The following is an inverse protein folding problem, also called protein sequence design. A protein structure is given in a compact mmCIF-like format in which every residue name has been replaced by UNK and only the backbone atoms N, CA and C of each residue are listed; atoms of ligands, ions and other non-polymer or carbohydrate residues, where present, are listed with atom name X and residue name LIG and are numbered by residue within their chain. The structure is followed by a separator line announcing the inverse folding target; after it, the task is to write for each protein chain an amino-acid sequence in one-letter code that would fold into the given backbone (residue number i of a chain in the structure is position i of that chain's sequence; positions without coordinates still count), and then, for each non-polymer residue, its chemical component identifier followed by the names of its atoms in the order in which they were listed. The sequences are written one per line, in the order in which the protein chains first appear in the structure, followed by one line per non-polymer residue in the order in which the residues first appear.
data_IF_945014975715
#
_entry.id   IF_945014975715
#
_cell.length_a   1.000
_cell.length_b   1.000
_cell.length_c   1.000
_cell.angle_alpha   90.00
_cell.angle_beta   90.00
_cell.angle_gamma   90.00
#
_symmetry.space_group_name_H-M   'P 1'
#
loop_
_entity.id
_entity.type
_entity.pdbx_description
1 polymer ?
#
# COMPACT_ATOMS: atom_id res chain seq x y z
N UNK A 1 0.89 16.47 -5.31
CA UNK A 1 0.02 16.28 -6.08
C UNK A 1 0.74 15.17 -6.89
N UNK A 2 0.02 14.19 -7.50
CA UNK A 2 0.44 12.80 -8.52
C UNK A 2 -0.25 13.50 -9.60
N UNK A 3 0.72 13.59 -10.72
CA UNK A 3 0.59 14.41 -12.13
C UNK A 3 1.34 12.91 -13.28
N UNK A 4 0.47 12.81 -14.26
CA UNK A 4 0.72 11.89 -15.05
C UNK A 4 0.66 12.58 -16.19
N UNK A 5 1.54 12.57 -17.64
CA UNK A 5 1.69 13.32 -18.19
C UNK A 5 1.22 12.10 -19.58
N UNK A 6 1.06 12.57 -20.97
CA UNK A 6 0.75 11.32 -21.84
C UNK A 6 2.32 11.70 -22.53
N UNK A 7 2.99 10.28 -22.57
CA UNK A 7 4.28 9.66 -23.24
C UNK A 7 4.17 10.48 -24.68
N UNK A 8 3.09 9.64 -25.53
CA UNK A 8 2.98 9.94 -27.09
C UNK A 8 1.42 10.17 -27.53
N UNK A 9 1.05 11.07 -27.94
CA UNK A 9 -0.02 11.11 -29.19
C UNK A 9 -0.98 10.47 -29.14
N UNK A 10 -0.65 9.58 -29.51
CA UNK A 10 -1.44 7.77 -29.63
C UNK A 10 -1.22 6.89 -28.76
N UNK A 11 -1.27 7.85 -27.41
CA UNK A 11 -1.49 7.22 -26.13
C UNK A 11 -2.97 6.72 -25.81
N UNK A 12 -3.61 5.50 -25.90
CA UNK A 12 -5.03 5.81 -25.33
C UNK A 12 -5.23 5.91 -23.97
N UNK A 13 -6.25 6.35 -23.59
CA UNK A 13 -6.78 7.11 -22.74
C UNK A 13 -7.04 6.16 -21.34
N UNK A 14 -7.44 5.40 -21.61
CA UNK A 14 -7.19 4.61 -20.21
C UNK A 14 -6.10 3.82 -19.92
N UNK A 15 -4.74 3.74 -21.03
CA UNK A 15 -3.39 3.50 -20.39
C UNK A 15 -2.71 4.87 -19.45
N UNK A 16 -3.48 6.09 -19.83
CA UNK A 16 -3.44 7.21 -18.93
C UNK A 16 -3.61 7.08 -17.28
N UNK A 17 -5.08 6.97 -17.83
CA UNK A 17 -5.91 6.68 -15.91
C UNK A 17 -5.45 5.22 -15.52
N UNK A 18 -5.08 4.29 -16.10
CA UNK A 18 -4.47 3.11 -15.25
C UNK A 18 -3.38 3.47 -14.49
N UNK A 19 -2.00 4.18 -15.54
CA UNK A 19 -0.97 4.83 -14.79
C UNK A 19 -1.02 5.80 -13.84
N UNK A 20 -2.19 6.73 -13.61
CA UNK A 20 -2.62 7.80 -13.17
C UNK A 20 -2.76 6.98 -11.58
N UNK A 21 -4.03 6.32 -11.42
CA UNK A 21 -4.30 5.01 -10.71
C UNK A 21 -3.19 4.77 -9.93
N UNK A 22 -2.12 3.80 -10.58
CA UNK A 22 -1.45 3.19 -9.80
C UNK A 22 -0.59 3.95 -9.45
N UNK A 23 -0.20 5.37 -9.83
CA UNK A 23 0.64 6.30 -9.50
C UNK A 23 -0.10 7.14 -7.69
N UNK A 24 -1.55 7.01 -7.99
CA UNK A 24 -2.26 7.29 -6.37
C UNK A 24 -2.40 6.39 -6.00
N UNK A 25 -2.47 4.88 -6.03
CA UNK A 25 -2.01 3.99 -4.91
C UNK A 25 -0.84 4.05 -4.29
N UNK A 26 -0.06 4.04 -5.12
CA UNK A 26 1.76 4.03 -4.80
C UNK A 26 1.65 5.08 -3.67
N UNK A 27 1.53 6.21 -4.43
CA UNK A 27 1.58 7.52 -3.21
C UNK A 27 0.99 7.72 -2.01
N UNK A 28 0.37 6.99 -1.96
CA UNK A 28 -1.06 6.69 -0.49
C UNK A 28 -1.35 8.08 -0.20
N UNK A 29 -1.76 8.93 -0.85
CA UNK A 29 -2.40 10.14 -1.05
C UNK A 29 -3.72 9.70 -0.25
N UNK A 30 -4.84 8.59 -0.86
CA UNK A 30 -6.17 8.45 -0.26
C UNK A 30 -6.09 8.12 1.07
N UNK A 31 -5.20 7.03 1.20
CA UNK A 31 -5.15 6.40 3.13
C UNK A 31 -4.56 7.88 4.12
N UNK A 32 -3.48 8.89 3.54
CA UNK A 32 -3.24 9.87 4.46
C UNK A 32 -4.76 10.62 4.36
N UNK A 33 -5.65 11.33 2.92
CA UNK A 33 -6.55 12.19 3.54
C UNK A 33 -7.56 11.26 4.66
N UNK A 34 -8.08 9.91 3.87
CA UNK A 34 -8.98 9.34 4.75
C UNK A 34 -8.35 9.60 6.58
N UNK A 35 -7.77 9.08 6.39
CA UNK A 35 -6.58 8.88 8.28
C UNK A 35 -6.67 10.42 8.69
N UNK A 36 -6.64 11.47 8.03
CA UNK A 36 -6.56 13.23 8.59
C UNK A 36 -7.97 13.33 8.28
N UNK A 37 -9.15 13.24 8.25
CA UNK A 37 -10.42 13.18 8.39
C UNK A 37 -10.99 12.90 9.70
N UNK A 38 -10.32 12.07 10.81
CA UNK A 38 -10.54 12.36 12.41
C UNK A 38 -9.33 12.32 12.79
N UNK A 39 -9.63 12.93 14.20
CA UNK A 39 -8.05 12.63 14.77
C UNK A 39 -8.34 11.60 16.10
N UNK A 40 -6.84 10.88 15.12
CA UNK A 40 -6.65 9.43 16.20
C UNK A 40 -5.36 9.93 17.14
N UNK A 41 -5.12 9.33 18.48
CA UNK A 41 -3.84 9.45 19.29
C UNK A 41 -2.78 8.24 18.50
N UNK A 42 -2.05 8.93 18.19
CA UNK A 42 -0.82 8.57 18.06
C UNK A 42 -0.35 7.17 18.71
N UNK A 43 0.16 5.91 18.02
CA UNK A 43 0.23 4.68 18.12
C UNK A 43 1.26 4.82 19.16
N UNK A 44 1.06 4.38 20.32
CA UNK A 44 1.87 3.76 21.18
C UNK A 44 3.00 2.70 21.06
N UNK A 45 4.10 3.00 21.96
CA UNK A 45 5.27 1.43 21.65
C UNK A 45 4.80 0.11 21.55
N UNK A 46 4.31 -0.24 22.87
CA UNK A 46 3.16 -1.23 22.68
C UNK A 46 2.88 -1.91 21.90
N UNK A 47 1.36 -0.93 21.61
CA UNK A 47 1.04 -1.38 20.14
C UNK A 47 1.63 -1.52 19.18
N UNK A 48 2.60 -0.64 18.44
CA UNK A 48 3.57 -0.90 17.60
C UNK A 48 4.47 -2.05 17.38
N UNK A 49 4.59 -2.37 19.08
CA UNK A 49 5.56 -3.47 18.90
C UNK A 49 4.83 -4.73 18.86
N UNK A 50 3.49 -5.51 19.35
CA UNK A 50 2.76 -6.04 18.91
C UNK A 50 2.49 -5.98 17.30
N UNK A 51 1.81 -5.15 17.07
CA UNK A 51 1.40 -5.06 15.17
C UNK A 51 2.86 -5.49 14.66
N UNK A 52 4.01 -5.55 14.86
CA UNK A 52 5.64 -5.61 14.35
C UNK A 52 5.63 -7.25 14.58
N UNK A 53 5.67 -7.87 15.61
CA UNK A 53 5.71 -8.94 15.82
C UNK A 53 4.67 -10.14 15.43
N UNK A 54 2.93 -9.89 15.43
CA UNK A 54 2.48 -10.29 14.42
C UNK A 54 2.35 -10.38 12.73
N UNK A 55 3.18 -9.33 12.01
CA UNK A 55 3.49 -8.99 11.02
C UNK A 55 4.58 -9.82 10.56
N UNK A 56 5.67 -10.55 11.40
CA UNK A 56 6.67 -11.33 11.76
C UNK A 56 6.75 -12.84 12.00
N UNK A 57 5.40 -12.93 12.94
CA UNK A 57 4.92 -14.57 12.49
C UNK A 57 4.58 -14.39 11.12
N UNK A 58 3.18 -13.89 10.97
CA UNK A 58 2.50 -13.72 9.43
C UNK A 58 3.58 -14.17 8.37
N UNK A 59 4.91 -13.83 8.38
CA UNK A 59 5.71 -13.66 7.36
C UNK A 59 6.36 -15.35 7.58
N UNK A 60 7.06 -15.81 8.75
CA UNK A 60 7.85 -16.73 9.08
C UNK A 60 6.70 -18.21 8.59
N UNK A 61 5.08 -18.00 9.07
CA UNK A 61 4.56 -19.00 8.62
C UNK A 61 4.43 -18.76 7.16
N UNK A 62 4.24 -18.32 6.29
CA UNK A 62 4.11 -17.95 5.02
C UNK A 62 5.25 -18.83 4.46
N UNK A 63 6.49 -18.15 4.86
CA UNK A 63 7.89 -18.77 4.47
C UNK A 63 7.63 -20.41 4.46
N UNK A 64 7.47 -20.79 5.63
CA UNK A 64 7.10 -22.07 6.39
C UNK A 64 6.58 -23.19 5.31
N UNK A 65 5.11 -22.20 5.41
CA UNK A 65 3.94 -23.13 4.03
C UNK A 65 4.51 -23.29 2.77
N UNK A 66 5.52 -22.33 2.34
CA UNK A 66 5.98 -22.08 0.69
C UNK A 66 7.15 -23.17 0.77
N UNK A 67 7.60 -23.47 1.79
CA UNK A 67 8.86 -24.62 1.55
C UNK A 67 8.37 -25.83 1.92
N UNK A 68 6.95 -26.19 2.82
CA UNK A 68 6.61 -27.53 2.76
C UNK A 68 5.44 -27.97 1.56
N UNK A 69 5.37 -26.81 0.68
CA UNK A 69 4.67 -26.77 -0.54
C UNK A 69 3.25 -26.49 -0.18
N UNK A 70 2.80 -26.53 0.85
CA UNK A 70 1.25 -26.47 1.33
C UNK A 70 0.76 -25.04 1.39
N UNK A 71 -0.25 -25.16 0.08
CA UNK A 71 -0.53 -22.92 0.09
C UNK A 71 -2.02 -22.98 0.27
#
# INVERSE_FOLDING_TARGET
MVRVTRKDEKEANENVLRRFNRRLLQSGVMQKARASMRFEKPISKTVRRSRAIVRRMRKAEKTQKLRLGVR
#
